data_IF_634014159215
#
_entry.id   IF_634014159215
#
_cell.length_a   1.000
_cell.length_b   1.000
_cell.length_c   1.000
_cell.angle_alpha   90.00
_cell.angle_beta   90.00
_cell.angle_gamma   90.00
#
_symmetry.space_group_name_H-M   'P 1'
#
loop_
_entity.id
_entity.type
_entity.pdbx_description
1 polymer ?
#
# COMPACT_ATOMS: atom_id res chain seq x y z
N UNK A 1 -11.02 37.26 -79.10
CA UNK A 1 -11.13 38.66 -78.32
C UNK A 1 -10.55 37.90 -76.66
N UNK A 2 -10.41 39.32 -76.67
CA UNK A 2 -9.61 39.61 -75.14
C UNK A 2 -10.20 39.02 -73.69
N UNK A 3 -9.90 38.34 -72.49
CA UNK A 3 -10.59 38.51 -71.43
C UNK A 3 -10.17 36.94 -70.54
N UNK A 4 -9.21 36.86 -69.53
CA UNK A 4 -8.41 37.34 -68.50
C UNK A 4 -9.60 37.25 -67.07
N UNK A 5 -8.96 37.33 -65.65
CA UNK A 5 -8.83 37.06 -64.70
C UNK A 5 -9.73 36.23 -63.94
N UNK A 6 -9.55 35.77 -62.67
CA UNK A 6 -10.26 35.47 -61.08
C UNK A 6 -9.99 33.72 -60.81
N UNK A 7 -9.85 33.21 -59.93
CA UNK A 7 -9.16 34.48 -58.53
C UNK A 7 -9.02 32.54 -57.96
N UNK A 8 -8.07 33.23 -57.04
CA UNK A 8 -7.33 32.28 -55.66
C UNK A 8 -8.63 31.51 -54.85
N UNK A 9 -8.54 30.17 -54.54
CA UNK A 9 -9.29 29.29 -54.22
C UNK A 9 -7.62 28.61 -52.96
N UNK A 10 -7.49 29.42 -51.76
CA UNK A 10 -7.05 28.68 -50.98
C UNK A 10 -7.60 27.60 -50.23
N UNK A 11 -6.65 27.01 -50.45
CA UNK A 11 -7.52 25.42 -49.82
C UNK A 11 -6.69 25.52 -48.28
N UNK A 12 -7.37 25.70 -47.13
CA UNK A 12 -7.67 25.84 -46.02
C UNK A 12 -7.53 23.96 -45.33
N UNK A 13 -5.95 23.18 -45.60
CA UNK A 13 -5.88 22.21 -44.93
C UNK A 13 -5.95 22.24 -43.23
N UNK A 14 -7.18 21.90 -42.85
CA UNK A 14 -7.65 21.76 -41.31
C UNK A 14 -6.68 20.32 -40.77
N UNK A 15 -5.32 20.70 -40.69
CA UNK A 15 -4.50 19.66 -39.93
C UNK A 15 -5.19 19.51 -38.35
N UNK A 16 -6.02 18.62 -37.88
CA UNK A 16 -6.46 17.99 -36.66
C UNK A 16 -4.99 16.93 -36.08
N UNK A 17 -4.21 17.73 -35.58
CA UNK A 17 -3.56 17.04 -34.73
C UNK A 17 -4.24 16.56 -33.51
N UNK A 18 -4.23 15.16 -33.48
CA UNK A 18 -4.93 14.35 -32.31
C UNK A 18 -3.69 14.12 -31.34
N UNK A 19 -3.61 14.90 -29.99
CA UNK A 19 -2.71 14.46 -29.26
C UNK A 19 -2.96 13.75 -28.48
N UNK A 20 -2.27 12.25 -28.98
CA UNK A 20 -2.63 11.07 -28.44
C UNK A 20 -1.95 11.16 -27.09
N UNK A 21 -2.33 11.64 -25.95
CA UNK A 21 -1.53 11.20 -24.56
C UNK A 21 -1.45 9.84 -24.44
N UNK A 22 -0.77 9.02 -24.99
CA UNK A 22 0.45 7.45 -23.80
C UNK A 22 -0.19 7.62 -22.77
N UNK A 23 -1.30 7.09 -22.10
CA UNK A 23 -1.51 6.65 -20.95
C UNK A 23 -0.11 5.40 -20.76
N UNK A 24 0.75 5.66 -19.65
CA UNK A 24 1.54 4.72 -19.26
C UNK A 24 0.88 3.62 -19.33
N UNK A 25 0.76 2.42 -20.11
CA UNK A 25 0.37 0.99 -19.61
C UNK A 25 1.16 0.43 -17.96
N UNK A 26 0.07 0.33 -16.99
CA UNK A 26 0.77 -0.67 -15.77
C UNK A 26 0.98 -1.72 -16.52
N UNK A 27 2.60 -2.46 -16.49
CA UNK A 27 2.91 -3.39 -17.48
C UNK A 27 2.56 -4.14 -15.73
N UNK A 28 1.23 -4.87 -16.22
CA UNK A 28 1.03 -5.99 -14.66
C UNK A 28 1.93 -7.33 -14.73
N UNK A 29 2.73 -7.28 -13.24
CA UNK A 29 3.57 -8.27 -13.11
C UNK A 29 3.17 -9.59 -12.75
N UNK A 30 3.26 -10.58 -13.79
CA UNK A 30 3.19 -11.66 -13.37
C UNK A 30 3.32 -12.43 -11.92
N UNK A 31 4.11 -11.52 -11.26
CA UNK A 31 3.97 -11.49 -9.77
C UNK A 31 3.33 -10.43 -8.78
N UNK A 32 1.94 -10.16 -9.25
CA UNK A 32 1.11 -9.74 -8.58
C UNK A 32 0.81 -9.94 -6.71
N UNK A 33 1.48 -11.48 -6.36
CA UNK A 33 1.27 -11.69 -5.35
C UNK A 33 2.49 -12.28 -4.74
N UNK A 34 2.73 -11.67 -3.18
CA UNK A 34 3.86 -12.37 -2.83
C UNK A 34 3.58 -12.51 -1.06
N UNK A 35 4.36 -12.68 -0.45
CA UNK A 35 4.26 -13.00 1.17
C UNK A 35 5.06 -13.05 1.98
N UNK A 36 4.99 -12.45 2.69
CA UNK A 36 7.05 -12.71 3.67
C UNK A 36 6.21 -12.87 4.89
N UNK A 37 6.91 -13.43 5.99
CA UNK A 37 6.56 -14.24 7.87
C UNK A 37 7.39 -12.94 8.23
N UNK A 38 6.60 -12.08 9.46
CA UNK A 38 7.10 -11.41 10.38
C UNK A 38 7.89 -11.62 11.31
N UNK A 39 8.72 -10.99 11.70
CA UNK A 39 9.66 -11.84 13.46
C UNK A 39 9.97 -10.01 13.84
N UNK A 40 9.35 -10.11 14.95
CA UNK A 40 9.29 -8.84 15.88
C UNK A 40 10.88 -8.42 15.92
N UNK A 41 11.11 -7.25 16.08
CA UNK A 41 12.35 -6.58 16.48
C UNK A 41 11.75 -5.50 17.80
N UNK A 42 10.91 -5.05 17.66
CA UNK A 42 10.96 -3.97 18.75
C UNK A 42 9.24 -3.76 18.48
N UNK A 43 8.47 -3.57 20.09
CA UNK A 43 7.01 -2.87 19.61
C UNK A 43 7.15 -2.33 20.99
N UNK A 44 6.26 -0.96 21.23
CA UNK A 44 6.23 -0.29 22.34
C UNK A 44 4.91 0.06 22.25
N UNK A 45 3.64 0.09 23.66
CA UNK A 45 2.74 0.39 23.79
C UNK A 45 2.85 1.87 24.52
N UNK A 46 2.40 2.71 24.12
CA UNK A 46 1.99 4.35 24.93
C UNK A 46 0.65 4.71 24.95
N UNK A 47 0.64 4.49 26.58
CA UNK A 47 -0.71 4.78 27.23
C UNK A 47 -0.78 6.31 27.67
N UNK A 48 -1.19 7.41 26.53
CA UNK A 48 -1.47 8.44 26.66
C UNK A 48 -2.56 9.54 27.17
N UNK A 49 -3.67 8.63 27.06
CA UNK A 49 -4.51 8.70 27.52
C UNK A 49 -5.11 8.95 29.06
N UNK A 50 -6.28 8.94 29.48
CA UNK A 50 -6.46 8.34 30.53
C UNK A 50 -5.90 6.73 30.86
N UNK A 51 -5.20 6.62 32.01
CA UNK A 51 -4.57 5.16 32.44
C UNK A 51 -5.66 4.27 31.78
N UNK A 52 -4.90 3.16 31.19
CA UNK A 52 -5.73 1.94 30.64
C UNK A 52 -6.12 2.15 29.58
N UNK A 53 -6.53 1.20 28.77
CA UNK A 53 -6.73 1.09 27.01
C UNK A 53 -8.03 2.31 26.49
N UNK A 54 -7.05 3.05 26.14
CA UNK A 54 -8.44 4.84 25.62
C UNK A 54 -7.78 4.92 23.68
N UNK A 55 -8.89 5.76 23.60
CA UNK A 55 -8.67 6.04 22.03
C UNK A 55 -7.78 7.19 22.28
N UNK A 56 -7.05 7.24 21.11
CA UNK A 56 -5.53 8.40 21.22
C UNK A 56 -4.27 7.49 21.50
N UNK A 57 -4.33 5.69 22.19
CA UNK A 57 -3.01 5.14 22.68
C UNK A 57 -2.55 4.69 21.47
N UNK A 58 -1.34 4.77 21.54
CA UNK A 58 -1.10 3.92 20.32
C UNK A 58 0.16 3.17 20.63
N UNK A 59 0.96 1.95 19.32
CA UNK A 59 1.61 1.29 19.47
C UNK A 59 2.52 1.61 18.40
N UNK A 60 3.78 1.73 18.59
CA UNK A 60 5.23 1.50 17.33
C UNK A 60 5.61 0.41 17.69
N UNK A 61 6.26 -0.23 16.52
CA UNK A 61 6.85 -1.78 15.70
C UNK A 61 7.77 -1.42 14.88
N UNK A 62 8.45 -2.49 15.09
CA UNK A 62 9.56 -2.69 13.83
C UNK A 62 9.73 -4.47 13.63
N UNK A 63 9.57 -5.00 12.51
CA UNK A 63 10.13 -6.68 12.34
C UNK A 63 10.44 -7.01 10.82
N UNK A 64 11.38 -8.03 10.81
CA UNK A 64 11.93 -8.45 10.01
C UNK A 64 11.30 -9.22 9.11
N UNK A 65 11.07 -9.15 7.76
CA UNK A 65 10.86 -9.34 6.92
C UNK A 65 11.63 -11.15 6.19
N UNK A 66 10.69 -12.12 6.17
CA UNK A 66 11.43 -13.35 5.80
C UNK A 66 10.39 -13.81 4.33
N UNK A 67 11.59 -14.23 3.24
CA UNK A 67 10.68 -14.66 1.87
C UNK A 67 11.63 -16.43 2.29
N UNK A 68 10.74 -17.74 2.00
CA UNK A 68 11.30 -18.86 1.83
C UNK A 68 12.78 -19.02 2.85
N UNK A 69 12.38 -18.46 4.36
CA UNK A 69 13.38 -18.54 5.18
C UNK A 69 14.62 -17.11 4.99
N UNK A 70 14.90 -16.47 3.81
CA UNK A 70 15.67 -15.46 4.00
C UNK A 70 15.36 -14.26 4.00
N UNK A 71 16.35 -13.67 4.68
CA UNK A 71 15.91 -12.27 5.09
C UNK A 71 15.61 -11.27 4.13
N UNK A 72 14.29 -10.64 3.85
CA UNK A 72 14.02 -9.76 2.24
C UNK A 72 13.81 -8.61 2.50
N UNK A 73 13.31 -7.88 3.86
CA UNK A 73 13.97 -6.60 4.64
C UNK A 73 13.65 -6.27 5.70
N UNK A 74 12.77 -5.04 6.38
CA UNK A 74 12.17 -5.12 7.58
C UNK A 74 10.88 -4.13 6.86
N UNK A 75 9.90 -3.74 8.19
CA UNK A 75 9.40 -2.78 8.23
C UNK A 75 8.87 -2.07 9.94
N UNK A 76 8.35 -1.25 9.73
CA UNK A 76 8.18 -0.55 10.80
C UNK A 76 6.69 0.25 10.11
N UNK A 77 6.22 0.64 11.34
CA UNK A 77 4.49 1.15 11.56
C UNK A 77 4.03 1.75 12.61
N UNK A 78 3.26 2.06 12.54
CA UNK A 78 2.05 3.14 14.06
C UNK A 78 1.05 2.38 13.89
N UNK A 79 0.31 1.97 14.81
CA UNK A 79 -0.88 1.87 14.87
C UNK A 79 -1.37 3.07 16.06
N UNK A 80 -2.59 3.83 15.60
CA UNK A 80 -3.51 4.42 16.34
C UNK A 80 -4.99 3.45 16.98
N UNK A 81 -5.23 3.59 18.36
CA UNK A 81 -6.48 3.12 19.16
C UNK A 81 -7.32 4.15 18.67
N UNK A 82 -8.06 3.75 17.43
CA UNK A 82 -9.21 4.56 17.24
C UNK A 82 -10.66 4.30 18.18
N UNK A 83 -10.77 3.08 18.65
CA UNK A 83 -11.76 2.68 19.14
C UNK A 83 -11.42 1.65 20.54
N UNK A 84 -11.92 1.85 21.51
CA UNK A 84 -11.88 0.94 22.71
C UNK A 84 -13.58 0.08 22.95
N UNK A 85 -13.79 -0.74 22.83
CA UNK A 85 -15.11 -1.57 22.91
C UNK A 85 -14.59 -2.71 24.06
N UNK A 86 -15.58 -3.44 24.27
CA UNK A 86 -15.44 -4.67 25.84
C UNK A 86 -14.78 -5.42 25.23
N UNK A 87 -15.22 -6.23 24.11
CA UNK A 87 -14.34 -7.11 23.19
C UNK A 87 -13.28 -6.76 22.37
N UNK A 88 -13.46 -5.71 22.17
CA UNK A 88 -12.68 -5.39 20.40
C UNK A 88 -11.58 -3.83 20.32
N UNK A 89 -11.23 -4.34 19.72
CA UNK A 89 -9.71 -2.78 19.63
C UNK A 89 -10.19 -2.49 17.85
N UNK A 90 -10.07 -1.32 17.73
CA UNK A 90 -9.59 -0.50 16.27
C UNK A 90 -8.91 -0.10 16.37
N UNK A 91 -8.00 0.05 15.43
CA UNK A 91 -7.03 0.36 14.86
C UNK A 91 -6.59 1.00 14.18
N UNK A 92 -6.34 2.64 13.52
CA UNK A 92 -5.67 3.13 12.62
C UNK A 92 -4.28 2.71 11.80
N UNK A 93 -3.76 1.88 11.26
CA UNK A 93 -2.28 2.01 11.11
C UNK A 93 -1.48 2.38 10.01
N UNK A 94 -0.30 2.86 9.60
CA UNK A 94 0.86 3.09 8.73
C UNK A 94 2.01 2.19 9.32
N UNK A 95 2.11 1.54 8.26
CA UNK A 95 3.25 0.69 7.88
C UNK A 95 4.23 0.91 6.80
N UNK A 96 5.36 0.84 7.21
CA UNK A 96 6.18 0.51 5.61
C UNK A 96 6.90 -0.26 5.61
N UNK A 97 6.94 -0.99 4.40
CA UNK A 97 8.10 -2.33 4.09
C UNK A 97 9.22 -1.98 3.34
N UNK A 98 10.33 -2.02 3.97
CA UNK A 98 11.54 -1.61 3.60
C UNK A 98 12.25 -2.65 2.53
N UNK A 99 11.86 -3.71 1.25
CA UNK A 99 12.59 -4.40 1.20
C UNK A 99 13.96 -4.17 0.20
N UNK A 100 14.46 -5.00 0.13
CA UNK A 100 16.24 -4.44 0.50
C UNK A 100 16.66 -5.07 -1.15
N UNK A 101 17.37 -3.79 -1.47
CA UNK A 101 17.59 -3.36 -3.10
C UNK A 101 16.32 -3.26 -3.83
N UNK A 102 15.23 -3.54 -3.54
CA UNK A 102 13.95 -3.06 -4.35
C UNK A 102 13.55 -1.92 -4.51
N UNK A 103 12.92 -1.35 -3.19
CA UNK A 103 12.23 -0.27 -2.81
C UNK A 103 11.60 -0.74 -1.40
N UNK A 104 10.38 0.02 -1.28
CA UNK A 104 9.61 0.29 -0.46
C UNK A 104 8.18 0.72 -0.63
N UNK A 105 7.34 -0.52 0.19
CA UNK A 105 5.77 -0.41 -0.01
C UNK A 105 4.70 0.45 1.31
N UNK A 106 4.08 1.19 0.83
CA UNK A 106 3.51 1.78 1.93
C UNK A 106 2.35 1.16 2.36
N UNK A 107 1.90 0.75 3.55
CA UNK A 107 0.42 0.53 3.95
C UNK A 107 -0.48 1.08 4.82
N UNK A 108 -1.51 1.76 4.75
CA UNK A 108 -2.44 1.74 5.89
C UNK A 108 -4.02 1.64 5.63
N UNK A 109 -4.58 1.45 6.65
CA UNK A 109 -5.94 0.70 6.97
C UNK A 109 -6.14 0.70 8.29
N UNK A 110 -7.92 0.23 8.17
CA UNK A 110 -8.05 0.16 9.59
C UNK A 110 -7.69 -1.50 10.22
N UNK A 111 -7.58 -2.15 10.99
CA UNK A 111 -7.09 -3.17 11.64
C UNK A 111 -8.66 -3.54 13.40
N UNK A 112 -9.08 -4.37 13.21
CA UNK A 112 -9.92 -4.93 14.44
C UNK A 112 -9.74 -5.83 14.74
N UNK A 113 -9.38 -5.63 16.24
CA UNK A 113 -8.87 -6.96 16.57
C UNK A 113 -9.86 -7.03 17.64
N UNK A 114 -9.44 -8.48 18.27
CA UNK A 114 -10.99 -9.01 19.52
C UNK A 114 -9.89 -9.56 20.86
N UNK A 115 -9.61 -9.22 21.88
CA UNK A 115 -9.60 -9.60 23.31
C UNK A 115 -8.81 -10.98 22.95
N UNK A 116 -9.24 -11.81 22.49
CA UNK A 116 -9.04 -13.39 22.40
C UNK A 116 -9.47 -13.95 20.95
N UNK A 117 -8.64 -13.52 20.55
CA UNK A 117 -8.40 -14.24 18.85
C UNK A 117 -7.67 -13.19 17.46
N UNK A 118 -7.42 -13.67 16.61
CA UNK A 118 -6.94 -13.38 15.52
C UNK A 118 -7.56 -11.92 15.12
N UNK A 119 -6.83 -11.07 14.77
CA UNK A 119 -7.09 -9.74 13.80
C UNK A 119 -6.97 -10.13 12.56
N UNK A 120 -8.57 -10.16 11.92
CA UNK A 120 -8.67 -10.33 10.49
C UNK A 120 -9.11 -8.90 10.08
N UNK A 121 -8.02 -8.51 9.09
CA UNK A 121 -7.95 -6.90 8.85
C UNK A 121 -7.03 -6.76 7.49
N UNK A 122 -7.41 -6.25 6.57
CA UNK A 122 -6.64 -5.86 5.30
C UNK A 122 -6.35 -4.35 5.25
N UNK A 123 -4.80 -4.13 5.17
CA UNK A 123 -4.51 -2.65 5.01
C UNK A 123 -4.09 -2.63 3.01
N UNK A 124 -4.89 -1.70 2.91
CA UNK A 124 -4.16 -0.87 1.24
C UNK A 124 -3.08 -0.31 1.33
N UNK A 125 -2.58 -1.00 0.23
CA UNK A 125 -1.55 -0.49 -0.37
C UNK A 125 -1.73 0.62 -1.03
N UNK A 126 -0.65 1.78 -0.79
CA UNK A 126 -0.98 3.23 -0.83
C UNK A 126 0.28 3.99 -1.70
N UNK A 127 1.04 2.84 -1.57
CA UNK A 127 2.27 3.34 -2.70
C UNK A 127 3.42 2.79 -2.55
N UNK A 128 4.82 3.37 -2.72
CA UNK A 128 5.89 2.51 -2.89
C UNK A 128 6.67 3.11 -3.85
N UNK A 129 8.55 2.65 -3.76
CA UNK A 129 9.44 3.22 -4.59
C UNK A 129 10.54 1.98 -5.58
N UNK A 130 10.77 2.56 -6.42
CA UNK A 130 11.91 2.08 -7.31
C UNK A 130 10.82 0.58 -7.93
N UNK A 131 11.15 0.03 -7.28
CA UNK A 131 10.14 -1.65 -7.83
C UNK A 131 8.48 -1.55 -8.10
N UNK A 132 8.71 -0.75 -6.71
CA UNK A 132 6.96 -0.59 -6.19
C UNK A 132 6.45 1.04 -6.59
N UNK A 133 7.26 1.27 -7.72
CA UNK A 133 6.90 2.80 -7.89
C UNK A 133 5.39 2.76 -8.39
N UNK A 134 4.34 3.77 -7.67
CA UNK A 134 2.65 3.23 -8.29
C UNK A 134 2.44 2.15 -7.88
N UNK A 135 2.63 1.69 -7.23
CA UNK A 135 2.49 0.54 -6.25
C UNK A 135 0.66 0.49 -5.78
N UNK A 136 0.02 -0.22 -5.74
CA UNK A 136 -1.43 -0.05 -5.13
C UNK A 136 -2.35 -1.59 -5.04
N UNK A 137 -3.05 -1.60 -4.09
CA UNK A 137 -3.93 -2.63 -3.80
C UNK A 137 -4.01 -3.18 -2.46
N UNK A 138 -3.97 -4.23 -2.07
CA UNK A 138 -3.69 -4.72 -0.25
C UNK A 138 -2.86 -5.80 0.10
N UNK A 139 -3.02 -5.80 1.29
CA UNK A 139 -2.20 -6.43 2.20
C UNK A 139 -2.92 -7.12 3.52
N UNK A 140 -2.66 -8.20 3.60
CA UNK A 140 -3.63 -9.22 5.07
C UNK A 140 -2.53 -9.82 5.98
N UNK A 141 -2.95 -9.82 6.94
CA UNK A 141 -2.32 -10.13 7.83
C UNK A 141 -2.90 -11.69 8.22
N UNK A 142 -1.94 -12.81 8.12
CA UNK A 142 -2.20 -14.02 8.51
C UNK A 142 -1.92 -14.49 10.19
N UNK A 143 -2.55 -14.31 10.68
CA UNK A 143 -2.64 -15.12 12.49
C UNK A 143 -2.97 -16.38 12.54
N UNK A 144 -2.01 -17.46 12.57
CA UNK A 144 -2.60 -18.94 12.88
C UNK A 144 -1.85 -19.29 14.04
N UNK A 145 -2.81 -20.30 14.95
CA UNK A 145 -2.30 -20.64 16.18
C UNK A 145 -0.78 -21.48 16.01
N UNK A 146 0.47 -21.54 16.57
CA UNK A 146 1.32 -22.34 16.54
C UNK A 146 2.33 -22.22 15.08
N UNK A 147 2.21 -20.89 14.64
CA UNK A 147 2.73 -20.60 13.42
C UNK A 147 3.16 -19.01 13.39
N UNK A 148 4.67 -18.68 12.71
CA UNK A 148 4.54 -17.58 12.38
C UNK A 148 3.65 -16.42 11.20
N UNK A 149 3.22 -15.24 12.27
CA UNK A 149 2.70 -14.17 11.42
C UNK A 149 2.73 -13.96 9.97
N UNK A 150 2.34 -13.94 8.80
CA UNK A 150 2.01 -13.29 7.69
C UNK A 150 1.58 -12.39 7.15
N UNK A 151 2.20 -11.65 6.37
CA UNK A 151 1.66 -10.92 5.73
C UNK A 151 1.97 -11.20 4.18
N UNK A 152 0.06 -11.51 3.45
CA UNK A 152 -0.50 -11.44 2.43
C UNK A 152 -0.02 -10.10 1.65
N UNK A 153 0.79 -9.88 0.30
CA UNK A 153 0.54 -8.77 -0.59
C UNK A 153 -0.36 -9.16 -1.64
N UNK A 154 -1.05 -8.42 -2.26
CA UNK A 154 -1.45 -8.06 -3.75
C UNK A 154 -1.76 -6.62 -4.42
N UNK A 155 -0.67 -6.56 -5.45
CA UNK A 155 -0.65 -5.85 -6.25
C UNK A 155 -2.26 -5.71 -6.85
N UNK A 156 -2.18 -4.42 -7.79
CA UNK A 156 -3.16 -4.06 -8.65
C UNK A 156 -2.80 -3.31 -9.86
#
# INVERSE_FOLDING_TARGET
>A
MRRVFGLFGVAILAVVMAFTTATPAVAGHDDDRFQVVLRPIQFHYEDVGRHGPSAGDYFVFSEKLFNQGERVGRDSGRCDVTRVGRDKFTFHCFVTLTLRGQGKITLQGELRFRRSGPAPGRLAITGGTRRYAGAAGSARLVEQRGEPTRLRLRLR
#
